data_IF_216313677354
#
_entry.id   IF_216313677354
#
_cell.length_a   1.000
_cell.length_b   1.000
_cell.length_c   1.000
_cell.angle_alpha   90.00
_cell.angle_beta   90.00
_cell.angle_gamma   90.00
#
_symmetry.space_group_name_H-M   'P 1'
#
loop_
_entity.id
_entity.type
_entity.pdbx_description
1 polymer ?
#
# COMPACT_ATOMS: atom_id res chain seq x y z
N UNK A 1 8.30 -7.55 -27.25
CA UNK A 1 8.73 -6.23 -25.88
C UNK A 1 8.50 -7.23 -24.91
N UNK A 2 8.72 -6.29 -23.46
CA UNK A 2 8.34 -7.05 -22.49
C UNK A 2 6.37 -6.60 -22.02
N UNK A 3 5.85 -7.37 -21.67
CA UNK A 3 4.17 -7.53 -21.13
C UNK A 3 4.20 -7.61 -19.63
N UNK A 4 3.03 -6.96 -19.79
CA UNK A 4 2.17 -7.02 -17.87
C UNK A 4 1.24 -7.33 -18.34
N UNK A 5 0.29 -7.95 -17.33
CA UNK A 5 -0.95 -8.08 -17.57
C UNK A 5 -1.39 -8.68 -16.43
N UNK A 6 -2.88 -9.15 -16.15
CA UNK A 6 -3.50 -9.58 -15.15
C UNK A 6 -4.52 -10.17 -15.43
N UNK A 7 -4.66 -11.45 -14.92
CA UNK A 7 -5.44 -12.37 -14.85
C UNK A 7 -6.37 -13.21 -13.46
N UNK A 8 -7.59 -13.15 -13.65
CA UNK A 8 -8.12 -13.75 -12.56
C UNK A 8 -8.58 -15.05 -12.53
N UNK A 9 -8.12 -16.00 -11.62
CA UNK A 9 -8.49 -17.72 -11.94
C UNK A 9 -9.17 -18.03 -11.08
N UNK A 10 -10.27 -19.29 -11.70
CA UNK A 10 -11.09 -19.55 -10.20
C UNK A 10 -10.57 -21.22 -10.19
N UNK A 11 -9.79 -21.51 -9.33
CA UNK A 11 -9.24 -22.80 -8.70
C UNK A 11 -10.08 -23.46 -7.51
N UNK A 12 -10.75 -24.43 -7.90
CA UNK A 12 -12.38 -24.99 -6.86
C UNK A 12 -12.58 -23.76 -6.55
N UNK A 13 -12.41 -23.42 -5.04
CA UNK A 13 -13.40 -22.80 -3.92
C UNK A 13 -12.98 -21.23 -3.75
N UNK A 14 -11.45 -21.11 -4.63
CA UNK A 14 -10.64 -20.76 -4.18
C UNK A 14 -10.07 -19.42 -5.65
N UNK A 15 -10.40 -17.79 -5.47
CA UNK A 15 -10.25 -17.05 -6.70
C UNK A 15 -9.23 -16.39 -6.29
N UNK A 16 -8.46 -16.50 -7.22
CA UNK A 16 -6.49 -16.09 -7.55
C UNK A 16 -6.77 -15.08 -8.22
N UNK A 17 -6.35 -13.98 -7.71
CA UNK A 17 -5.62 -12.88 -8.46
C UNK A 17 -4.02 -12.95 -9.27
N UNK A 18 -3.67 -12.89 -10.55
CA UNK A 18 -2.46 -13.53 -10.63
C UNK A 18 -2.00 -12.22 -11.41
N UNK A 19 -0.55 -11.62 -11.52
CA UNK A 19 0.18 -10.61 -12.16
C UNK A 19 1.21 -11.78 -13.23
N UNK A 20 1.12 -11.45 -14.46
CA UNK A 20 1.75 -12.17 -15.53
C UNK A 20 2.66 -10.79 -15.91
N UNK A 21 4.11 -11.05 -16.45
CA UNK A 21 4.89 -10.03 -16.41
C UNK A 21 6.25 -11.36 -17.70
N UNK A 22 6.31 -10.81 -18.93
CA UNK A 22 6.87 -11.41 -19.82
C UNK A 22 8.02 -10.36 -20.20
N UNK A 23 9.37 -11.61 -20.45
CA UNK A 23 10.39 -10.08 -20.66
C UNK A 23 10.99 -11.38 -21.76
N UNK A 24 11.54 -10.63 -23.05
CA UNK A 24 12.17 -11.11 -24.18
C UNK A 24 13.62 -11.62 -23.20
N UNK A 25 14.18 -12.80 -23.80
CA UNK A 25 15.74 -13.34 -23.25
C UNK A 25 15.98 -14.21 -25.12
N UNK A 26 17.83 -14.58 -24.37
CA UNK A 26 18.50 -15.09 -25.29
C UNK A 26 17.96 -16.33 -25.52
N UNK A 27 16.82 -16.96 -24.74
CA UNK A 27 16.50 -18.47 -24.91
C UNK A 27 14.69 -18.36 -25.24
N UNK A 28 14.55 -17.10 -25.45
CA UNK A 28 13.30 -16.78 -25.85
C UNK A 28 12.22 -16.34 -24.69
N UNK A 29 11.19 -16.12 -24.70
CA UNK A 29 10.54 -15.50 -23.16
C UNK A 29 10.45 -15.90 -21.93
N UNK A 30 10.38 -15.28 -21.15
CA UNK A 30 10.83 -15.12 -19.63
C UNK A 30 9.76 -14.82 -18.87
N UNK A 31 8.83 -15.93 -18.62
CA UNK A 31 7.56 -15.56 -17.81
C UNK A 31 7.76 -15.31 -16.49
N UNK A 32 7.14 -14.63 -15.51
CA UNK A 32 7.02 -14.73 -14.19
C UNK A 32 5.51 -14.43 -13.75
N UNK A 33 4.65 -15.52 -12.89
CA UNK A 33 3.68 -15.41 -12.89
C UNK A 33 3.69 -15.02 -10.90
N UNK A 34 3.14 -14.01 -10.48
CA UNK A 34 2.77 -13.42 -9.57
C UNK A 34 1.44 -13.80 -8.58
N UNK A 35 1.00 -14.37 -7.88
CA UNK A 35 -0.03 -14.81 -7.14
C UNK A 35 -0.26 -13.83 -6.00
N UNK A 36 -1.64 -13.18 -6.08
CA UNK A 36 -1.80 -12.49 -5.60
C UNK A 36 -3.05 -13.33 -4.58
N UNK A 37 -2.43 -13.07 -3.21
CA UNK A 37 -3.85 -13.91 -1.93
C UNK A 37 -4.09 -12.62 -1.84
N UNK A 38 -6.01 -12.44 -2.05
CA UNK A 38 -6.89 -11.61 -1.75
C UNK A 38 -7.08 -11.61 0.07
N UNK A 39 -6.77 -13.14 0.62
CA UNK A 39 -6.81 -13.22 2.24
C UNK A 39 -5.74 -12.45 2.80
N UNK A 40 -4.78 -12.16 2.47
CA UNK A 40 -3.63 -11.18 3.03
C UNK A 40 -4.07 -9.53 3.18
N UNK A 41 -5.03 -9.31 2.98
CA UNK A 41 -6.00 -7.94 2.89
C UNK A 41 -6.57 -8.17 4.18
N UNK A 42 -6.97 -8.96 5.08
CA UNK A 42 -7.74 -9.16 6.27
C UNK A 42 -7.10 -8.96 7.33
N UNK A 43 -5.86 -9.16 7.09
CA UNK A 43 -5.03 -9.19 8.52
C UNK A 43 -5.05 -8.50 9.91
N UNK A 44 -6.00 -8.40 10.34
CA UNK A 44 -6.19 -7.55 11.73
C UNK A 44 -4.04 -7.07 12.21
N UNK A 45 -4.67 -6.17 13.25
CA UNK A 45 -3.02 -5.45 13.69
C UNK A 45 -2.65 -6.96 14.73
N UNK A 46 -3.58 -7.59 15.31
CA UNK A 46 -3.55 -8.41 16.40
C UNK A 46 -2.49 -9.46 15.88
N UNK A 47 -3.23 -9.38 14.78
CA UNK A 47 -2.28 -11.02 13.69
C UNK A 47 -1.25 -10.90 13.29
N UNK A 48 -0.57 -9.54 13.27
CA UNK A 48 0.80 -9.16 12.59
C UNK A 48 1.60 -10.18 13.33
N UNK A 49 1.62 -10.84 14.42
CA UNK A 49 2.98 -11.59 15.08
C UNK A 49 3.92 -10.79 15.45
N UNK A 50 3.84 -9.51 15.88
CA UNK A 50 4.48 -8.62 16.52
C UNK A 50 4.37 -8.83 18.01
N UNK A 51 5.57 -8.97 18.92
CA UNK A 51 5.37 -8.52 20.29
C UNK A 51 4.94 -7.81 21.15
N UNK A 52 4.19 -8.03 21.89
CA UNK A 52 2.94 -7.15 22.86
C UNK A 52 3.76 -6.20 23.20
N UNK A 53 5.04 -5.80 23.34
CA UNK A 53 5.78 -4.57 23.88
C UNK A 53 5.28 -3.52 22.38
N UNK A 54 5.91 -4.11 20.97
CA UNK A 54 5.92 -3.94 20.22
C UNK A 54 4.83 -2.63 19.29
N UNK A 55 3.77 -4.43 19.36
CA UNK A 55 2.12 -3.95 19.09
C UNK A 55 1.58 -3.09 19.86
N UNK A 56 1.92 -2.98 21.45
CA UNK A 56 1.27 -2.15 22.01
C UNK A 56 1.51 -0.18 21.83
N UNK A 57 3.31 -0.13 21.55
CA UNK A 57 3.51 1.26 21.07
C UNK A 57 3.34 1.67 19.85
N UNK A 58 3.04 0.44 18.97
CA UNK A 58 2.51 0.45 17.08
C UNK A 58 0.99 1.30 17.28
N UNK A 59 0.11 0.59 17.86
CA UNK A 59 -1.00 1.12 18.38
C UNK A 59 -1.12 2.13 19.22
N UNK A 60 -0.24 2.77 19.73
CA UNK A 60 -0.17 3.70 20.47
C UNK A 60 0.20 5.28 19.67
N UNK A 61 1.51 4.88 18.89
CA UNK A 61 2.00 5.57 17.84
C UNK A 61 0.76 6.35 16.74
N UNK A 62 0.26 4.70 16.39
CA UNK A 62 -1.19 5.30 15.07
C UNK A 62 -2.26 6.49 15.27
N UNK A 63 -2.19 6.62 16.95
CA UNK A 63 -3.51 7.19 17.69
C UNK A 63 -2.79 8.78 18.01
N UNK A 64 -1.72 9.24 17.81
CA UNK A 64 -0.86 10.06 18.06
C UNK A 64 -1.40 11.06 16.92
N UNK A 65 -1.67 12.19 17.37
CA UNK A 65 -2.74 13.22 16.97
C UNK A 65 -1.62 14.13 15.60
N UNK A 66 -0.66 14.04 15.67
CA UNK A 66 0.14 14.22 14.31
C UNK A 66 1.45 13.46 14.29
N UNK A 67 2.35 12.69 13.74
CA UNK A 67 3.36 12.14 13.35
C UNK A 67 3.43 11.81 12.29
N UNK A 68 4.92 10.66 11.73
CA UNK A 68 5.31 10.66 10.40
C UNK A 68 6.02 8.72 11.69
N UNK A 69 5.01 7.64 10.52
CA UNK A 69 5.58 6.49 10.64
C UNK A 69 6.70 5.53 9.52
N UNK A 70 7.47 5.36 9.63
CA UNK A 70 8.11 4.86 8.51
C UNK A 70 8.20 3.37 8.52
N UNK A 71 7.42 2.75 7.22
CA UNK A 71 8.19 1.25 7.03
C UNK A 71 9.30 1.22 6.42
N UNK A 72 10.52 0.46 6.57
CA UNK A 72 11.40 0.00 5.76
C UNK A 72 11.58 -1.29 6.23
N UNK A 73 12.37 -1.77 4.92
CA UNK A 73 12.70 -3.30 4.80
C UNK A 73 12.54 -3.39 3.15
N UNK A 74 13.33 -4.93 2.69
CA UNK A 74 13.23 -4.82 1.23
C UNK A 74 11.83 -5.31 1.03
N UNK A 75 11.46 -5.86 -0.64
CA UNK A 75 10.44 -6.26 -1.39
C UNK A 75 10.02 -7.61 -0.78
N UNK A 76 8.34 -7.75 0.21
CA UNK A 76 8.15 -8.91 0.84
C UNK A 76 8.12 -8.66 1.86
N UNK A 77 8.86 -7.76 2.43
CA UNK A 77 9.23 -7.77 4.69
C UNK A 77 7.81 -8.00 5.28
N UNK A 78 6.73 -7.89 4.26
CA UNK A 78 5.35 -7.62 5.03
C UNK A 78 5.13 -5.96 5.19
N UNK A 79 5.76 -4.99 4.88
CA UNK A 79 5.44 -3.44 5.10
C UNK A 79 3.72 -2.63 4.82
N UNK A 80 3.33 -3.41 3.31
CA UNK A 80 2.10 -2.94 2.90
C UNK A 80 1.14 -3.83 3.89
N UNK A 81 1.53 -5.29 4.04
CA UNK A 81 0.59 -5.71 5.23
C UNK A 81 0.58 -5.24 6.23
N UNK A 82 1.45 -5.07 6.99
CA UNK A 82 1.54 -3.86 8.57
C UNK A 82 1.17 -2.61 7.87
N UNK A 83 0.98 -1.86 6.81
CA UNK A 83 0.42 -0.21 7.22
C UNK A 83 -1.05 -0.57 6.78
N UNK A 84 -1.94 -1.70 6.29
CA UNK A 84 -2.36 -1.54 5.77
C UNK A 84 -3.51 -2.05 7.29
N UNK A 85 -2.75 -3.01 7.74
CA UNK A 85 -3.49 -3.71 9.16
C UNK A 85 -3.81 -2.17 10.17
N UNK A 86 -2.45 -1.44 9.98
CA UNK A 86 -2.66 -0.45 11.05
C UNK A 86 -3.69 0.73 10.45
N UNK A 87 -3.60 0.97 9.11
CA UNK A 87 -5.20 2.04 8.69
C UNK A 87 -6.60 1.37 9.17
N UNK A 88 -6.64 -0.07 9.08
CA UNK A 88 -8.22 -0.61 9.63
C UNK A 88 -8.07 -0.22 10.90
N UNK A 89 -7.00 -0.16 11.19
CA UNK A 89 -7.59 -0.41 13.12
C UNK A 89 -7.65 1.08 13.13
N UNK A 90 -7.45 2.17 12.36
CA UNK A 90 -7.78 3.56 12.24
C UNK A 90 -9.25 3.95 12.02
N UNK A 91 -9.50 3.03 10.14
CA UNK A 91 -10.47 3.68 10.11
C UNK A 91 -11.79 3.28 11.09
N UNK A 92 -11.86 2.43 11.74
CA UNK A 92 -12.97 2.45 12.67
C UNK A 92 -13.19 3.70 13.51
N UNK A 93 -12.40 4.71 13.33
CA UNK A 93 -12.72 5.83 14.21
C UNK A 93 -12.63 7.51 13.85
N UNK A 94 -13.94 6.93 12.52
CA UNK A 94 -14.50 8.40 11.92
C UNK A 94 -13.76 9.08 11.41
N UNK A 95 -12.25 9.13 11.18
CA UNK A 95 -11.37 9.86 10.71
C UNK A 95 -11.24 9.48 9.28
N UNK A 96 -10.71 10.76 8.24
CA UNK A 96 -10.78 10.68 6.83
C UNK A 96 -9.21 10.28 6.40
N UNK A 97 -9.51 8.87 5.87
CA UNK A 97 -8.28 8.26 5.78
C UNK A 97 -7.83 8.17 4.12
N UNK A 98 -7.04 8.75 3.72
CA UNK A 98 -6.59 8.68 2.35
C UNK A 98 -5.23 8.45 2.28
N UNK A 99 -4.79 7.62 0.81
CA UNK A 99 -3.55 7.00 0.48
C UNK A 99 -3.39 7.22 -1.24
N UNK A 100 -2.23 7.32 -1.49
CA UNK A 100 -1.41 7.25 -2.91
C UNK A 100 -0.22 6.06 -2.76
N UNK A 101 -0.97 5.12 -3.99
CA UNK A 101 -0.30 3.88 -4.32
C UNK A 101 0.50 3.77 -5.40
N UNK A 102 0.89 2.50 -5.59
CA UNK A 102 1.52 2.07 -7.22
C UNK A 102 2.06 1.01 -7.18
N UNK A 103 1.17 -0.50 -7.28
CA UNK A 103 -0.16 0.09 -7.28
C UNK A 103 -1.01 -0.31 -6.05
N UNK A 104 -2.18 -0.01 -6.11
CA UNK A 104 -3.10 -0.40 -4.94
C UNK A 104 -3.25 -1.98 -5.21
N UNK A 105 -2.84 -2.69 -3.69
CA UNK A 105 -2.97 -3.98 -3.72
C UNK A 105 -4.12 -4.56 -3.91
N UNK A 106 -4.70 -4.05 -3.08
CA UNK A 106 -6.34 -4.17 -2.77
C UNK A 106 -7.48 -3.20 -1.99
N UNK A 107 -8.61 -3.01 -2.43
CA UNK A 107 -9.26 -2.53 -1.50
C UNK A 107 -9.52 -2.42 -0.02
N UNK A 108 -9.10 -1.17 0.63
CA UNK A 108 -9.60 -1.40 1.90
C UNK A 108 -11.14 -0.48 2.13
N UNK A 109 -12.08 -1.04 2.83
CA UNK A 109 -13.13 -0.56 2.97
C UNK A 109 -13.25 0.97 3.85
N UNK A 110 -14.03 2.06 3.38
CA UNK A 110 -13.52 3.15 3.69
C UNK A 110 -12.41 4.28 3.73
N UNK A 111 -11.78 3.85 3.52
CA UNK A 111 -10.27 4.77 3.14
C UNK A 111 -10.20 5.12 1.42
N UNK A 112 -10.23 6.24 1.57
CA UNK A 112 -9.93 6.77 -0.06
C UNK A 112 -8.46 6.61 -0.20
N UNK A 113 -8.73 5.37 -1.66
CA UNK A 113 -7.13 4.92 -2.00
C UNK A 113 -7.14 5.48 -3.68
N UNK A 114 -5.90 6.40 -4.05
CA UNK A 114 -5.28 6.64 -5.46
C UNK A 114 -4.33 5.88 -5.78
N UNK A 115 -4.36 5.49 -6.99
CA UNK A 115 -2.85 4.92 -7.84
C UNK A 115 -2.63 6.28 -8.45
N UNK A 116 -1.35 6.18 -8.35
CA UNK A 116 -0.54 6.44 -9.27
C UNK A 116 -0.25 6.29 -10.58
N UNK A 117 -0.78 7.36 -11.57
CA UNK A 117 -0.88 6.66 -13.29
C UNK A 117 -0.07 7.99 -13.94
N UNK A 118 0.68 7.27 -14.23
CA UNK A 118 2.17 7.54 -15.11
C UNK A 118 1.44 8.29 -16.58
N UNK A 119 0.78 7.49 -17.37
CA UNK A 119 -0.07 7.69 -18.49
C UNK A 119 -0.57 9.04 -18.39
N UNK A 120 -1.28 9.58 -16.78
CA UNK A 120 -1.58 10.82 -16.55
C UNK A 120 -0.83 11.89 -16.31
N UNK A 121 0.37 11.66 -15.94
CA UNK A 121 1.49 11.99 -14.84
C UNK A 121 0.95 12.39 -13.51
N UNK A 122 0.04 11.55 -13.21
CA UNK A 122 -0.03 11.42 -12.07
C UNK A 122 0.68 10.79 -11.14
N UNK A 123 1.96 11.21 -9.98
CA UNK A 123 2.74 10.92 -9.39
C UNK A 123 2.52 10.93 -7.93
N UNK A 124 3.29 10.50 -7.14
CA UNK A 124 3.23 10.26 -5.51
C UNK A 124 3.27 11.79 -5.02
N UNK A 125 3.90 12.54 -5.28
CA UNK A 125 4.32 14.31 -5.43
C UNK A 125 3.10 14.48 -5.28
N UNK A 126 2.08 14.21 -6.37
CA UNK A 126 1.51 15.27 -7.13
C UNK A 126 -0.06 14.41 -6.11
N UNK A 127 -0.23 13.30 -6.20
CA UNK A 127 -0.96 12.78 -5.35
C UNK A 127 -1.21 12.63 -3.70
N UNK A 128 -0.10 13.31 -3.58
CA UNK A 128 0.30 13.22 -1.64
C UNK A 128 -0.56 14.79 -1.75
N UNK A 129 0.20 15.83 -2.75
CA UNK A 129 -0.33 17.46 -2.54
C UNK A 129 -1.51 17.61 -2.75
N UNK A 130 -2.19 16.72 -3.62
CA UNK A 130 -3.95 16.72 -3.38
C UNK A 130 -4.23 16.11 -2.65
N UNK A 131 -3.75 15.47 -1.46
CA UNK A 131 -4.45 14.58 -0.68
C UNK A 131 -4.51 15.56 0.61
N UNK A 132 -3.27 16.58 0.48
CA UNK A 132 -3.18 17.38 1.86
C UNK A 132 -3.93 18.83 1.22
N UNK A 133 -4.81 18.72 0.22
CA UNK A 133 -6.42 19.69 0.38
C UNK A 133 -7.50 19.00 0.41
N UNK A 134 -7.57 17.91 1.17
CA UNK A 134 -8.56 16.81 1.30
C UNK A 134 -9.03 17.32 2.43
N UNK A 135 -8.62 17.73 3.72
CA UNK A 135 -8.93 18.07 5.10
C UNK A 135 -8.67 16.23 5.69
N UNK A 136 -7.10 15.81 5.10
CA UNK A 136 -6.56 14.72 5.45
C UNK A 136 -6.92 14.31 7.32
N UNK A 137 -7.40 13.32 7.63
CA UNK A 137 -6.61 13.26 9.20
C UNK A 137 -5.28 12.15 9.15
N UNK A 138 -5.62 11.12 8.21
CA UNK A 138 -4.35 10.00 8.39
C UNK A 138 -3.96 10.28 6.82
N UNK A 139 -2.98 10.06 5.89
CA UNK A 139 -2.08 10.01 4.97
C UNK A 139 -0.94 8.72 4.83
N UNK A 140 -1.73 8.16 4.04
CA UNK A 140 -0.94 6.54 3.49
C UNK A 140 -0.31 7.35 1.94
N UNK A 141 1.36 7.44 2.22
CA UNK A 141 2.07 7.15 0.49
C UNK A 141 3.00 6.17 1.00
N UNK A 142 2.57 5.50 -0.52
CA UNK A 142 2.95 3.41 -0.80
C UNK A 142 4.23 3.81 -0.68
N UNK A 143 5.28 4.43 -1.14
CA UNK A 143 6.25 4.53 -1.38
C UNK A 143 7.01 6.45 -1.59
N UNK A 144 8.43 6.31 -0.88
CA UNK A 144 9.19 7.59 -0.98
C UNK A 144 10.30 7.74 -1.75
N UNK A 145 10.30 7.24 -2.89
CA UNK A 145 11.43 7.18 -3.81
C UNK A 145 12.71 8.94 -4.02
N UNK A 146 11.67 9.64 -4.43
CA UNK A 146 12.25 10.87 -4.71
C UNK A 146 12.10 11.77 -3.85
N UNK A 147 12.91 13.04 -3.38
CA UNK A 147 13.48 14.32 -2.87
C UNK A 147 12.34 14.72 -2.59
N UNK A 148 10.89 15.19 -3.88
CA UNK A 148 10.22 15.90 -3.52
C UNK A 148 8.83 15.45 -2.82
N UNK A 149 8.47 13.97 -2.99
CA UNK A 149 7.96 13.38 -2.34
C UNK A 149 8.25 13.29 -0.63
N UNK A 150 9.65 13.29 -0.35
CA UNK A 150 9.84 12.69 0.84
C UNK A 150 9.84 14.29 1.85
N UNK A 151 9.97 15.41 0.74
CA UNK A 151 9.83 16.99 1.50
C UNK A 151 8.50 17.39 1.89
N UNK A 152 7.52 16.75 1.07
CA UNK A 152 6.55 17.09 1.06
C UNK A 152 5.71 16.10 2.48
N UNK A 153 6.12 15.50 2.69
CA UNK A 153 5.91 13.76 3.32
C UNK A 153 6.02 14.62 4.95
N UNK A 154 7.25 15.21 5.04
CA UNK A 154 7.82 15.80 6.18
C UNK A 154 7.76 16.97 6.91
N UNK A 155 6.81 18.19 5.78
CA UNK A 155 6.59 19.56 5.77
C UNK A 155 5.13 18.91 6.62
N UNK A 156 5.09 19.92 8.26
CA UNK A 156 3.68 19.64 9.02
C UNK A 156 3.06 20.37 8.08
N UNK A 157 1.69 20.15 8.40
CA UNK A 157 0.13 20.75 7.68
C UNK A 157 -0.11 21.94 8.51
#
# INVERSE_FOLDING_TARGET
MPQDGRVSLSLGDKNIDVRVSTLPSSYGERIVLRILDKQSAQINIDDLGLPTSILSNYKSSLRDPEGIILFTGPTGSGKTTTMYAGLRYLSDSSQNILTVEDPIEYTLSGIGQTQVNTKTGYTFAKGLRAILRQDPDVVMVGEMRDVETAQIGIRPV
#
